data_IF_558523532038
#
_entry.id   IF_558523532038
#
_cell.length_a   1.000
_cell.length_b   1.000
_cell.length_c   1.000
_cell.angle_alpha   90.00
_cell.angle_beta   90.00
_cell.angle_gamma   90.00
#
_symmetry.space_group_name_H-M   'P 1'
#
loop_
_entity.id
_entity.type
_entity.pdbx_description
1 polymer ?
#
# COMPACT_ATOMS: atom_id res chain seq x y z
N UNK A 1 -1.77 -11.29 7.36
CA UNK A 1 -3.31 -10.74 6.53
C UNK A 1 -3.93 -11.66 5.83
N UNK A 2 -5.00 -11.87 5.48
CA UNK A 2 -5.76 -12.65 4.73
C UNK A 2 -5.92 -12.29 3.68
N UNK A 3 -6.21 -12.63 2.60
CA UNK A 3 -6.53 -12.36 1.18
C UNK A 3 -7.47 -13.20 0.76
N UNK A 4 -7.70 -12.48 0.00
CA UNK A 4 -9.31 -13.00 -0.80
C UNK A 4 -9.38 -14.77 -1.11
N UNK A 5 -10.00 -15.63 -0.24
CA UNK A 5 -9.93 -17.31 -0.07
C UNK A 5 -9.25 -17.71 1.01
N UNK A 6 -8.96 -16.56 1.86
CA UNK A 6 -8.64 -17.01 3.10
C UNK A 6 -6.86 -17.45 3.11
N UNK A 7 -6.34 -16.99 2.25
CA UNK A 7 -4.73 -17.25 2.40
C UNK A 7 -4.13 -16.28 2.89
N UNK A 8 -2.76 -16.99 3.80
CA UNK A 8 -2.32 -16.16 4.40
C UNK A 8 -0.83 -15.09 3.80
N UNK A 9 -0.97 -14.03 3.82
CA UNK A 9 0.08 -12.97 3.01
C UNK A 9 0.71 -12.31 4.25
N UNK A 10 1.99 -12.26 3.78
CA UNK A 10 2.73 -11.54 4.65
C UNK A 10 3.48 -9.93 4.23
N UNK A 11 3.00 -8.84 4.95
CA UNK A 11 3.65 -7.88 4.43
C UNK A 11 4.72 -7.48 5.59
N UNK A 12 5.71 -6.92 4.41
CA UNK A 12 7.16 -6.90 4.74
C UNK A 12 7.13 -5.27 4.41
N UNK A 13 7.37 -4.71 6.14
CA UNK A 13 7.19 -3.26 6.22
C UNK A 13 9.33 -2.44 6.54
N UNK A 14 9.17 -1.33 5.66
CA UNK A 14 10.43 -0.99 5.29
C UNK A 14 10.79 -0.12 6.82
N UNK A 15 12.33 -0.34 7.98
CA UNK A 15 12.69 -0.25 8.70
C UNK A 15 11.65 1.44 9.36
N UNK A 16 11.94 2.43 8.24
CA UNK A 16 11.15 3.83 9.20
C UNK A 16 9.25 3.21 9.24
N UNK A 17 8.44 2.66 8.33
CA UNK A 17 7.40 2.21 8.87
C UNK A 17 7.18 1.18 10.17
N UNK A 18 8.19 0.44 10.41
CA UNK A 18 8.17 -0.30 11.58
C UNK A 18 8.43 0.24 12.68
N UNK A 19 8.99 0.78 12.67
CA UNK A 19 9.41 2.12 14.03
C UNK A 19 8.24 2.94 14.25
N UNK A 20 6.91 2.95 13.59
CA UNK A 20 5.54 3.90 13.43
C UNK A 20 4.93 3.04 14.22
N UNK A 21 4.55 2.02 13.36
CA UNK A 21 4.24 0.72 13.83
C UNK A 21 3.45 0.77 15.77
N UNK A 22 4.41 0.80 16.53
CA UNK A 22 4.06 0.09 17.88
C UNK A 22 3.06 1.95 18.54
N UNK A 23 3.78 2.77 17.93
CA UNK A 23 3.26 4.09 18.38
C UNK A 23 1.57 4.51 18.18
N UNK A 24 1.46 3.29 16.65
CA UNK A 24 0.31 3.23 16.20
C UNK A 24 -0.92 2.38 16.96
N UNK A 25 -0.02 1.05 17.11
CA UNK A 25 -0.68 0.28 18.12
C UNK A 25 -1.15 0.32 19.78
N UNK A 26 -0.09 1.44 20.37
CA UNK A 26 -0.62 1.94 21.57
C UNK A 26 -0.53 0.42 22.28
N UNK A 27 0.48 -0.38 22.33
CA UNK A 27 0.22 -1.89 23.21
C UNK A 27 -0.80 -2.33 23.22
N UNK A 28 -1.79 -2.15 22.02
CA UNK A 28 -2.82 -3.73 21.26
C UNK A 28 -1.76 -4.43 20.28
N UNK A 29 -2.26 -5.66 20.88
CA UNK A 29 -1.59 -6.93 20.00
C UNK A 29 -2.90 -7.37 19.18
N UNK A 30 -4.39 -7.05 18.71
CA UNK A 30 -5.04 -7.74 18.36
C UNK A 30 -6.21 -6.73 17.99
N UNK A 31 -6.99 -7.25 16.82
CA UNK A 31 -7.72 -5.95 16.51
C UNK A 31 -7.40 -5.92 15.19
N UNK A 32 -8.21 -4.59 14.25
CA UNK A 32 -7.86 -3.56 13.12
C UNK A 32 -6.17 -2.85 13.44
N UNK A 33 -5.13 -2.51 12.79
CA UNK A 33 -3.98 -2.00 12.93
C UNK A 33 -4.46 -0.42 12.59
N UNK A 34 -5.33 0.00 11.95
CA UNK A 34 -6.15 1.65 11.77
C UNK A 34 -7.08 1.52 12.35
N UNK A 35 -7.86 2.26 13.20
CA UNK A 35 -8.99 2.40 13.27
C UNK A 35 -9.82 3.81 13.48
N UNK A 36 -11.19 3.74 13.53
CA UNK A 36 -11.51 5.33 13.33
C UNK A 36 -11.88 5.71 14.80
N UNK A 37 -11.94 7.03 14.81
CA UNK A 37 -11.82 7.79 16.00
C UNK A 37 -12.81 7.40 16.62
N UNK A 38 -14.16 7.11 15.92
CA UNK A 38 -15.53 6.69 17.04
C UNK A 38 -15.72 5.55 16.84
N UNK A 39 -16.20 4.94 18.29
CA UNK A 39 -16.79 3.57 18.57
C UNK A 39 -17.75 3.13 17.79
N UNK A 40 -17.31 2.17 17.43
CA UNK A 40 -18.45 1.28 16.27
C UNK A 40 -19.66 1.48 16.80
N UNK A 41 -20.84 1.40 16.09
CA UNK A 41 -22.30 1.10 16.42
C UNK A 41 -22.12 -0.36 17.05
N UNK A 42 -22.89 -0.89 18.04
CA UNK A 42 -23.18 -1.72 18.68
C UNK A 42 -24.40 -2.90 17.89
N UNK A 43 -25.16 -2.24 17.61
CA UNK A 43 -26.25 -2.99 16.96
C UNK A 43 -26.18 -2.37 15.69
N UNK A 44 -27.47 -3.29 14.76
CA UNK A 44 -28.59 -2.62 13.95
C UNK A 44 -27.57 -2.61 12.30
N UNK A 45 -27.96 -2.32 11.06
CA UNK A 45 -27.84 -2.30 9.91
C UNK A 45 -26.30 -2.01 9.59
N UNK A 46 -25.91 -1.16 10.10
CA UNK A 46 -24.27 -0.36 10.32
C UNK A 46 -23.48 -0.75 11.10
N UNK A 47 -23.87 -2.04 12.12
CA UNK A 47 -22.62 -2.70 12.81
C UNK A 47 -21.90 -3.35 11.76
N UNK A 48 -20.43 -3.09 12.00
CA UNK A 48 -19.65 -3.55 11.65
C UNK A 48 -19.25 -5.35 11.99
N UNK A 49 -18.63 -5.89 11.28
CA UNK A 49 -18.07 -7.73 11.73
C UNK A 49 -17.21 -7.75 12.99
N UNK A 50 -17.59 -8.32 14.08
CA UNK A 50 -17.11 -8.30 15.06
C UNK A 50 -15.21 -8.54 14.64
N UNK A 51 -14.80 -9.00 13.66
CA UNK A 51 -13.19 -9.21 13.10
C UNK A 51 -12.62 -7.56 12.87
N UNK A 52 -13.60 -6.26 12.26
CA UNK A 52 -13.61 -4.87 11.98
C UNK A 52 -13.63 -4.02 13.19
N UNK A 53 -13.74 -4.95 14.70
CA UNK A 53 -13.87 -4.03 15.97
C UNK A 53 -12.44 -4.05 16.85
N UNK A 54 -12.06 -3.36 17.19
CA UNK A 54 -11.42 -3.22 18.05
C UNK A 54 -11.47 -3.93 19.47
N UNK A 55 -11.36 -5.01 20.16
CA UNK A 55 -11.83 -5.79 21.38
C UNK A 55 -11.97 -4.54 22.27
N UNK A 56 -10.31 -3.94 22.83
CA UNK A 56 -9.86 -2.98 23.54
C UNK A 56 -10.28 -1.70 23.90
N UNK A 57 -10.96 -0.80 22.76
CA UNK A 57 -11.56 0.18 22.48
C UNK A 57 -12.43 0.21 21.80
N UNK A 58 -13.57 -0.64 21.51
CA UNK A 58 -14.71 -0.73 20.37
C UNK A 58 -14.53 0.34 19.06
N UNK A 59 -13.61 0.83 18.79
CA UNK A 59 -13.43 1.70 17.97
C UNK A 59 -13.51 0.44 16.71
N UNK A 60 -14.70 0.91 15.15
CA UNK A 60 -13.77 0.07 14.24
C UNK A 60 -12.73 -0.08 13.39
N UNK A 61 -12.82 -0.86 12.34
CA UNK A 61 -11.55 -0.88 11.28
C UNK A 61 -11.68 0.77 10.82
N UNK A 62 -10.51 1.73 10.32
CA UNK A 62 -10.82 2.53 9.44
C UNK A 62 -11.09 1.88 8.06
N UNK A 63 -12.10 2.61 7.19
CA UNK A 63 -13.07 2.30 6.26
C UNK A 63 -12.02 3.12 5.15
N UNK A 64 -11.60 2.39 4.00
CA UNK A 64 -10.65 3.03 2.30
C UNK A 64 -11.06 4.74 2.32
N UNK A 65 -12.20 5.00 2.53
CA UNK A 65 -12.83 6.40 1.77
C UNK A 65 -12.36 7.07 2.90
N UNK A 66 -12.62 6.67 3.92
CA UNK A 66 -11.82 8.16 5.32
C UNK A 66 -10.45 7.62 5.52
N UNK A 67 -9.72 6.85 5.29
CA UNK A 67 -8.52 6.77 4.87
C UNK A 67 -8.20 7.34 4.17
N UNK A 68 -8.51 7.63 2.91
CA UNK A 68 -8.39 8.59 1.83
C UNK A 68 -8.31 9.88 1.78
N UNK A 69 -9.24 10.24 2.29
CA UNK A 69 -9.57 11.71 2.82
C UNK A 69 -8.86 12.14 3.64
N UNK A 70 -8.54 11.57 5.10
CA UNK A 70 -7.21 11.53 5.99
C UNK A 70 -5.65 11.76 5.19
N UNK A 71 -5.86 11.10 4.38
CA UNK A 71 -4.52 11.24 3.69
C UNK A 71 -4.38 12.00 2.52
N UNK A 72 -5.39 12.22 1.79
CA UNK A 72 -5.52 13.73 1.07
C UNK A 72 -5.50 14.75 1.79
N UNK A 73 -6.33 15.00 3.21
CA UNK A 73 -5.75 16.14 3.99
C UNK A 73 -4.32 16.30 4.18
N UNK A 74 -3.71 14.88 5.34
CA UNK A 74 -2.48 15.34 5.10
C UNK A 74 -1.29 15.73 4.44
N UNK A 75 -2.18 15.56 3.25
CA UNK A 75 -0.94 15.73 2.16
C UNK A 75 -1.12 16.89 1.21
N UNK A 76 -2.30 17.79 1.24
CA UNK A 76 -2.77 18.81 1.17
C UNK A 76 -1.55 19.73 0.75
N UNK A 77 -0.93 20.05 2.09
CA UNK A 77 0.21 21.48 1.93
C UNK A 77 1.46 20.40 1.00
N UNK A 78 1.48 19.45 0.75
CA UNK A 78 2.58 19.03 -0.35
C UNK A 78 2.13 18.80 -1.82
N UNK A 79 0.61 19.31 -2.13
CA UNK A 79 0.48 18.96 -2.99
C UNK A 79 0.28 20.79 -3.99
N UNK A 80 1.23 20.53 -4.91
CA UNK A 80 1.17 22.02 -5.69
C UNK A 80 -0.07 22.12 -6.38
N UNK A 81 -1.03 21.67 -6.28
CA UNK A 81 -2.62 21.74 -6.73
C UNK A 81 -3.72 22.11 -5.38
N UNK A 82 -3.21 21.93 -4.44
CA UNK A 82 -3.94 21.74 -3.27
C UNK A 82 -4.78 20.82 -3.16
N UNK A 83 -5.02 19.49 -3.86
CA UNK A 83 -6.59 18.99 -3.31
C UNK A 83 -5.65 17.81 -2.52
N UNK A 84 -4.57 17.59 -2.46
CA UNK A 84 -3.57 16.21 -1.52
C UNK A 84 -3.71 15.14 -2.65
N UNK A 85 -2.21 14.26 -2.29
CA UNK A 85 -2.48 12.98 -2.91
C UNK A 85 -3.59 11.62 -2.57
N UNK A 86 -3.75 10.84 -3.45
CA UNK A 86 -4.68 10.15 -3.15
C UNK A 86 -4.08 8.69 -2.81
N UNK A 87 -4.46 7.56 -1.57
CA UNK A 87 -4.01 6.36 -1.58
C UNK A 87 -3.74 5.66 -2.79
N UNK A 88 -4.70 5.55 -3.59
CA UNK A 88 -3.80 5.26 -5.30
C UNK A 88 -2.78 5.75 -6.00
N UNK A 89 -2.63 6.92 -5.57
CA UNK A 89 -1.19 7.77 -6.05
C UNK A 89 0.14 7.24 -5.57
N UNK A 90 -0.20 7.40 -4.51
CA UNK A 90 0.81 6.83 -3.23
C UNK A 90 0.94 5.30 -3.40
N UNK A 91 0.31 4.36 -4.09
CA UNK A 91 0.73 2.85 -4.38
C UNK A 91 1.92 2.73 -6.01
N UNK A 92 0.89 4.33 -6.58
CA UNK A 92 1.72 3.86 -7.93
C UNK A 92 2.91 4.34 -7.80
N UNK A 93 3.02 5.79 -7.18
CA UNK A 93 4.44 6.04 -7.44
C UNK A 93 5.43 5.27 -6.34
N UNK A 94 4.98 4.50 -5.37
CA UNK A 94 6.28 3.48 -4.83
C UNK A 94 6.67 2.68 -6.40
N UNK A 95 5.24 1.91 -6.75
CA UNK A 95 5.86 1.01 -7.54
C UNK A 95 6.79 1.92 -9.34
N UNK A 96 6.21 3.21 -9.43
CA UNK A 96 7.01 4.04 -10.40
C UNK A 96 8.59 3.83 -9.98
N UNK A 97 8.68 4.42 -8.56
CA UNK A 97 10.05 4.64 -7.95
C UNK A 97 10.83 3.32 -8.02
N UNK A 98 10.46 1.71 -7.57
CA UNK A 98 11.02 0.81 -7.95
C UNK A 98 11.24 0.06 -9.01
N UNK A 99 10.40 0.77 -10.00
CA UNK A 99 10.77 0.52 -11.47
C UNK A 99 12.51 1.37 -12.01
N UNK A 100 12.28 2.51 -11.71
CA UNK A 100 12.78 3.69 -12.01
C UNK A 100 14.38 3.34 -11.35
N UNK A 101 14.16 2.69 -10.14
CA UNK A 101 15.58 1.99 -9.26
C UNK A 101 16.03 0.90 -9.87
N UNK A 102 15.71 0.30 -11.31
CA UNK A 102 15.97 -1.01 -12.16
C UNK A 102 15.39 -2.23 -11.77
N UNK A 103 14.36 -2.11 -10.73
CA UNK A 103 13.67 -3.59 -10.14
C UNK A 103 12.64 -4.52 -11.67
N UNK A 104 12.71 -5.60 -11.55
CA UNK A 104 12.38 -6.51 -12.60
C UNK A 104 11.03 -6.42 -12.61
N UNK A 105 10.29 -6.47 -13.56
CA UNK A 105 8.34 -6.78 -13.31
C UNK A 105 8.45 -7.71 -12.28
N UNK A 106 8.83 -8.99 -12.26
CA UNK A 106 8.81 -9.79 -10.85
C UNK A 106 8.87 -9.50 -9.54
N UNK A 107 9.98 -9.11 -9.16
CA UNK A 107 9.89 -7.95 -8.12
C UNK A 107 9.04 -6.90 -7.91
N UNK A 108 8.42 -6.28 -8.67
CA UNK A 108 7.54 -5.15 -8.80
C UNK A 108 6.05 -6.17 -8.35
N UNK A 109 5.87 -7.39 -9.23
CA UNK A 109 5.04 -8.42 -8.83
C UNK A 109 4.94 -8.91 -7.22
N UNK A 110 5.80 -9.26 -6.89
CA UNK A 110 6.05 -9.62 -5.58
C UNK A 110 5.93 -8.88 -4.56
N UNK A 111 6.19 -7.23 -4.81
CA UNK A 111 5.96 -6.13 -3.60
C UNK A 111 4.56 -5.48 -3.64
N UNK A 112 3.40 -5.49 -5.24
CA UNK A 112 2.68 -5.11 -5.42
C UNK A 112 1.47 -5.94 -5.31
N UNK A 113 1.76 -7.69 -5.25
CA UNK A 113 0.78 -8.33 -5.59
C UNK A 113 -0.16 -8.38 -6.51
N UNK A 114 0.51 -7.79 -7.67
CA UNK A 114 -0.61 -7.96 -8.78
C UNK A 114 -1.02 -9.33 -9.39
N UNK A 115 -2.43 -9.64 -9.33
CA UNK A 115 -2.22 -10.64 -10.34
C UNK A 115 -1.85 -11.34 -11.36
N UNK A 116 -1.85 -10.14 -12.20
CA UNK A 116 -1.16 -10.60 -13.58
C UNK A 116 0.32 -9.23 -13.64
N UNK A 117 0.93 -10.10 -14.56
CA UNK A 117 2.28 -9.71 -14.89
C UNK A 117 1.98 -8.36 -15.77
N UNK A 118 1.03 -8.63 -16.42
CA UNK A 118 0.82 -7.82 -17.71
C UNK A 118 -0.06 -6.29 -17.21
N UNK A 119 -0.39 -6.22 -15.77
CA UNK A 119 -0.84 -4.97 -15.16
C UNK A 119 0.17 -3.96 -14.65
N UNK A 120 1.80 -5.01 -14.66
CA UNK A 120 2.85 -3.78 -14.77
C UNK A 120 3.56 -3.67 -15.59
N UNK A 121 3.11 -3.58 -16.81
CA UNK A 121 3.23 -2.89 -18.27
C UNK A 121 3.40 -1.19 -18.08
N UNK A 122 2.10 -0.50 -17.48
CA UNK A 122 2.73 0.56 -16.98
C UNK A 122 3.49 1.29 -16.10
N UNK A 123 4.16 0.22 -15.54
CA UNK A 123 5.75 0.33 -14.44
C UNK A 123 6.91 0.36 -15.36
N UNK A 124 6.89 -0.58 -16.09
CA UNK A 124 7.69 -1.00 -16.43
C UNK A 124 8.51 -0.75 -17.80
N UNK A 125 7.93 0.84 -18.23
CA UNK A 125 8.46 1.13 -19.81
C UNK A 125 9.55 1.42 -19.44
N UNK A 126 10.15 0.57 -19.82
CA UNK A 126 11.95 0.24 -20.26
C UNK A 126 12.54 1.45 -21.15
N UNK A 127 13.03 2.74 -20.73
CA UNK A 127 13.12 3.47 -21.35
C UNK A 127 14.27 2.84 -22.28
N UNK A 128 14.52 3.87 -23.37
CA UNK A 128 15.41 3.86 -24.34
C UNK A 128 17.11 3.22 -24.04
N UNK A 129 16.97 3.92 -22.68
CA UNK A 129 18.49 4.01 -22.05
C UNK A 129 18.74 2.10 -21.84
N UNK A 130 17.77 1.87 -21.27
CA UNK A 130 17.87 0.52 -20.50
C UNK A 130 17.58 -0.76 -21.90
N UNK A 131 17.07 -0.53 -22.80
CA UNK A 131 16.85 -1.48 -24.07
C UNK A 131 18.16 -1.23 -25.00
N UNK A 132 18.81 0.21 -24.88
CA UNK A 132 20.21 0.07 -25.06
C UNK A 132 21.32 -0.10 -24.68
N UNK A 133 21.41 -0.74 -23.46
CA UNK A 133 22.00 -1.39 -22.37
C UNK A 133 21.91 -2.82 -22.67
N UNK A 134 20.91 -3.45 -22.25
CA UNK A 134 20.15 -5.00 -22.86
C UNK A 134 20.93 -4.90 -24.29
N UNK A 135 21.03 -4.13 -25.28
CA UNK A 135 21.25 -4.46 -26.85
C UNK A 135 22.87 -5.00 -26.70
N UNK A 136 23.49 -3.54 -26.24
CA UNK A 136 25.13 -3.68 -25.99
C UNK A 136 26.00 -4.51 -25.31
N UNK A 137 24.77 -5.13 -24.38
CA UNK A 137 25.38 -6.60 -23.53
C UNK A 137 25.41 -7.24 -24.28
N UNK A 138 24.58 -7.62 -24.87
CA UNK A 138 24.50 -8.83 -26.02
C UNK A 138 25.51 -8.86 -27.15
N UNK A 139 25.83 -7.37 -27.71
CA UNK A 139 27.04 -7.17 -28.29
C UNK A 139 28.23 -8.07 -27.90
N UNK A 140 28.69 -7.53 -26.66
CA UNK A 140 30.20 -8.29 -26.48
C UNK A 140 30.51 -9.39 -26.42
N UNK A 141 29.28 -10.40 -26.36
CA UNK A 141 29.90 -12.09 -26.38
C UNK A 141 29.79 -12.56 -27.68
N UNK A 142 30.11 -11.93 -28.68
CA UNK A 142 30.82 -12.65 -30.21
C UNK A 142 32.57 -12.12 -30.22
#
# INVERSE_FOLDING_TARGET
>A
MTSKGGAIEYVHWATGTARLLPRLLKGRTTGPVFLADRRAPASGPRAPAAADICPATGRGRLSYPRAEYLFKTATRALDPHGKGWTLHQLRHSALQHLAAAGRTAAELQAKSRHAHLASLGTYVRLGEATSAKVTAARRRTR
#
